data_IF_375219481433
#
_entry.id   IF_375219481433
#
_cell.length_a   1.000
_cell.length_b   1.000
_cell.length_c   1.000
_cell.angle_alpha   90.00
_cell.angle_beta   90.00
_cell.angle_gamma   90.00
#
_symmetry.space_group_name_H-M   'P 1'
#
loop_
_entity.id
_entity.type
_entity.pdbx_description
1 polymer ?
#
# COMPACT_ATOMS: atom_id res chain seq x y z
N UNK A 1 -20.52 17.27 50.38
CA UNK A 1 -19.47 17.29 49.01
C UNK A 1 -18.90 16.53 48.95
N UNK A 2 -19.09 15.78 47.35
CA UNK A 2 -18.64 14.59 46.95
C UNK A 2 -17.55 15.09 46.33
N UNK A 3 -16.18 14.33 46.93
CA UNK A 3 -15.19 14.68 45.94
C UNK A 3 -15.15 12.98 44.96
N UNK A 4 -15.00 13.21 44.06
CA UNK A 4 -14.79 12.22 42.30
C UNK A 4 -13.54 12.01 42.68
N UNK A 5 -12.56 11.36 42.72
CA UNK A 5 -11.33 10.80 42.67
C UNK A 5 -11.58 10.22 40.93
N UNK A 6 -10.90 11.28 40.26
CA UNK A 6 -10.50 10.19 38.91
C UNK A 6 -8.95 9.94 39.34
N UNK A 7 -9.40 8.37 39.44
CA UNK A 7 -8.12 7.36 38.95
C UNK A 7 -7.59 7.68 37.44
N UNK A 8 -6.57 8.22 37.23
CA UNK A 8 -5.83 7.91 36.20
C UNK A 8 -5.11 6.87 35.81
N UNK A 9 -5.68 5.90 35.15
CA UNK A 9 -4.88 4.85 34.97
C UNK A 9 -3.90 4.96 33.86
N UNK A 10 -2.60 4.89 34.38
CA UNK A 10 -1.36 4.92 33.51
C UNK A 10 -1.22 3.41 33.06
N UNK A 11 -1.77 3.18 30.96
CA UNK A 11 -1.66 2.01 30.62
C UNK A 11 0.17 1.97 30.12
N UNK A 12 0.74 0.69 30.55
CA UNK A 12 2.17 0.76 30.54
C UNK A 12 2.76 0.92 29.00
N UNK A 13 2.96 1.92 28.32
CA UNK A 13 3.68 2.42 26.82
C UNK A 13 4.86 1.09 27.05
N UNK A 14 5.41 0.61 27.75
CA UNK A 14 6.49 -0.33 27.43
C UNK A 14 6.09 -1.78 27.06
N UNK A 15 4.84 -2.46 27.49
CA UNK A 15 3.96 -3.45 26.88
C UNK A 15 4.18 -3.35 25.60
N UNK A 16 3.84 -2.30 24.76
CA UNK A 16 3.50 -2.53 23.28
C UNK A 16 4.66 -2.09 22.73
N UNK A 17 5.83 -1.60 23.24
CA UNK A 17 7.33 -1.61 22.54
C UNK A 17 7.88 -2.97 22.61
N UNK A 18 7.67 -3.60 23.45
CA UNK A 18 8.39 -4.60 23.86
C UNK A 18 7.49 -6.14 22.89
N UNK A 19 6.27 -5.58 22.85
CA UNK A 19 5.79 -7.05 21.55
C UNK A 19 6.26 -6.48 19.89
N UNK A 20 5.95 -5.43 19.68
CA UNK A 20 6.52 -4.51 18.65
C UNK A 20 7.82 -5.07 18.33
N UNK A 21 8.81 -5.11 19.05
CA UNK A 21 10.12 -5.26 18.86
C UNK A 21 10.43 -7.02 18.96
N UNK A 22 9.67 -7.85 19.44
CA UNK A 22 9.59 -9.11 18.88
C UNK A 22 9.04 -9.55 18.09
N UNK A 23 8.34 -9.14 17.48
CA UNK A 23 7.73 -9.62 16.48
C UNK A 23 8.64 -9.63 15.00
N UNK A 24 9.38 -8.08 15.08
CA UNK A 24 10.49 -7.86 13.76
C UNK A 24 11.72 -8.98 14.38
N UNK A 25 11.91 -9.60 14.81
CA UNK A 25 12.94 -10.52 15.33
C UNK A 25 12.94 -11.57 14.44
N UNK A 26 11.36 -11.79 13.79
CA UNK A 26 11.06 -13.24 13.38
C UNK A 26 10.83 -12.86 11.69
N UNK A 27 11.35 -11.33 11.08
CA UNK A 27 10.92 -11.06 9.94
C UNK A 27 12.51 -11.93 9.06
N UNK A 28 11.78 -12.93 8.47
CA UNK A 28 12.76 -13.46 7.59
C UNK A 28 13.15 -13.43 6.44
N UNK A 29 13.74 -14.19 5.23
CA UNK A 29 14.52 -13.95 3.88
C UNK A 29 12.98 -13.41 2.55
N UNK A 30 11.90 -13.87 3.06
CA UNK A 30 10.32 -13.88 1.86
C UNK A 30 9.67 -12.60 2.27
N UNK A 31 9.95 -12.09 3.73
CA UNK A 31 9.39 -10.94 4.28
C UNK A 31 10.44 -9.83 3.62
N UNK A 32 11.80 -9.38 3.89
CA UNK A 32 12.32 -8.89 3.58
C UNK A 32 12.31 -8.94 1.61
N UNK A 33 12.38 -9.67 0.96
CA UNK A 33 12.25 -9.53 -0.39
C UNK A 33 10.61 -9.09 -0.47
N UNK A 34 9.54 -9.21 -0.21
CA UNK A 34 8.42 -8.55 -0.44
C UNK A 34 8.18 -6.88 -0.12
N UNK A 35 8.95 -6.64 0.98
CA UNK A 35 8.90 -5.31 1.52
C UNK A 35 9.83 -4.35 0.40
N UNK A 36 10.79 -5.08 -0.17
CA UNK A 36 11.99 -4.59 -1.25
C UNK A 36 11.49 -4.52 -2.28
N UNK A 37 10.49 -5.50 -2.95
CA UNK A 37 9.38 -5.15 -3.74
C UNK A 37 8.36 -4.49 -3.85
N UNK A 38 7.67 -4.33 -2.15
CA UNK A 38 6.09 -3.45 -2.32
C UNK A 38 6.46 -2.34 -1.90
N UNK A 39 7.69 -1.66 -1.63
CA UNK A 39 8.06 -0.32 -1.21
C UNK A 39 8.03 0.46 -2.83
N UNK A 40 8.66 0.19 -3.35
CA UNK A 40 8.75 0.83 -4.96
C UNK A 40 7.49 0.42 -5.58
N UNK A 41 6.72 -0.38 -5.67
CA UNK A 41 5.12 -0.78 -5.97
C UNK A 41 4.40 0.28 -5.45
N UNK A 42 4.14 0.39 -4.18
CA UNK A 42 3.40 1.29 -3.81
C UNK A 42 4.15 2.90 -4.18
N UNK A 43 5.21 3.28 -4.23
CA UNK A 43 5.90 4.31 -4.84
C UNK A 43 4.98 4.67 -5.77
N UNK A 44 5.02 3.95 -6.67
CA UNK A 44 4.58 3.79 -8.20
C UNK A 44 2.77 4.54 -7.90
N UNK A 45 2.03 3.26 -6.87
CA UNK A 45 0.52 3.63 -6.71
C UNK A 45 0.57 4.98 -6.48
N UNK A 46 1.14 5.49 -5.30
CA UNK A 46 1.11 6.93 -4.95
C UNK A 46 1.52 8.12 -6.00
N UNK A 47 2.50 7.97 -7.03
CA UNK A 47 2.61 8.39 -7.85
C UNK A 47 1.59 9.12 -9.26
N UNK A 48 1.30 7.58 -9.62
CA UNK A 48 0.02 7.44 -10.32
C UNK A 48 -1.53 8.33 -9.55
N UNK A 49 -1.63 8.39 -8.48
CA UNK A 49 -2.51 8.98 -7.46
C UNK A 49 -2.81 10.14 -7.64
N UNK A 50 -1.12 10.68 -7.32
CA UNK A 50 -0.53 12.54 -7.74
C UNK A 50 -0.37 12.64 -8.86
N UNK A 51 -0.87 12.22 -9.83
CA UNK A 51 -1.31 12.57 -11.05
C UNK A 51 -2.70 12.61 -11.25
N UNK A 52 -3.83 11.81 -11.14
CA UNK A 52 -4.96 12.01 -11.03
C UNK A 52 -5.59 13.12 -10.00
N UNK A 53 -4.66 13.30 -8.68
CA UNK A 53 -5.26 14.81 -7.94
C UNK A 53 -4.73 15.90 -8.64
N UNK A 54 -4.08 15.71 -10.29
CA UNK A 54 -3.96 16.72 -10.46
C UNK A 54 -4.51 16.77 -11.51
N UNK A 55 -5.22 15.68 -12.83
CA UNK A 55 -5.55 15.55 -13.61
C UNK A 55 -7.17 15.16 -14.07
N UNK A 56 -7.64 14.73 -12.65
CA UNK A 56 -9.40 14.32 -12.92
C UNK A 56 -9.64 15.42 -11.90
N UNK A 57 -11.26 16.24 -13.10
CA UNK A 57 -12.19 16.34 -11.87
C UNK A 57 -13.27 16.23 -12.05
N UNK A 58 -13.47 13.98 -11.66
CA UNK A 58 -14.33 13.28 -10.91
C UNK A 58 -13.74 12.89 -9.60
N UNK A 59 -14.89 13.58 -8.63
CA UNK A 59 -14.74 13.83 -7.49
C UNK A 59 -14.41 12.26 -6.70
N UNK A 60 -14.57 10.81 -7.25
CA UNK A 60 -14.60 9.81 -6.99
C UNK A 60 -13.51 9.70 -7.20
N UNK A 61 -12.47 10.04 -8.61
CA UNK A 61 -11.70 9.60 -8.48
C UNK A 61 -10.72 10.12 -8.03
N UNK A 62 -10.67 11.51 -7.51
CA UNK A 62 -10.17 12.68 -6.62
C UNK A 62 -9.74 11.84 -5.00
N UNK A 63 -11.49 11.57 -4.34
CA UNK A 63 -11.41 10.56 -3.10
C UNK A 63 -10.42 9.58 -2.66
N UNK A 64 -10.73 8.74 -4.28
CA UNK A 64 -10.11 7.24 -4.27
C UNK A 64 -8.59 7.36 -4.32
N UNK A 65 -7.90 8.55 -5.44
CA UNK A 65 -6.58 8.85 -5.16
C UNK A 65 -6.01 9.06 -4.03
N UNK A 66 -6.90 9.85 -3.00
CA UNK A 66 -6.30 10.16 -1.62
C UNK A 66 -6.26 9.08 -0.99
N UNK A 67 -7.35 8.36 -0.84
CA UNK A 67 -7.58 6.92 -0.10
C UNK A 67 -6.25 6.23 -0.58
N UNK A 68 -6.22 6.04 -1.70
CA UNK A 68 -4.46 4.81 -2.45
C UNK A 68 -3.20 5.57 -1.78
N UNK A 69 -3.05 6.99 -1.55
CA UNK A 69 -2.22 7.61 -1.60
C UNK A 69 -1.88 7.95 0.22
N UNK A 70 -3.24 7.47 0.67
CA UNK A 70 -2.54 7.81 2.17
C UNK A 70 -2.59 6.57 2.69
N UNK A 71 -3.03 5.31 2.20
CA UNK A 71 -3.08 3.83 2.96
C UNK A 71 -1.79 3.18 2.32
N UNK A 72 -1.26 3.54 1.34
CA UNK A 72 -0.32 3.09 0.80
C UNK A 72 1.32 3.81 1.22
N UNK A 73 0.71 4.48 1.28
CA UNK A 73 1.66 5.67 2.00
C UNK A 73 2.34 5.17 3.65
N UNK A 74 1.49 4.82 4.65
CA UNK A 74 1.36 4.27 5.59
C UNK A 74 2.01 2.49 5.54
N UNK A 75 1.45 1.75 4.58
CA UNK A 75 2.42 0.45 4.28
C UNK A 75 3.72 0.44 4.01
N UNK A 76 3.69 1.49 3.35
CA UNK A 76 5.29 1.62 2.65
C UNK A 76 6.21 1.88 3.77
N UNK A 77 5.89 2.87 5.00
CA UNK A 77 6.37 2.97 6.50
C UNK A 77 6.79 2.20 6.70
N UNK A 78 5.58 1.14 7.14
CA UNK A 78 5.87 -0.03 7.66
C UNK A 78 6.71 -1.24 7.16
N UNK A 79 7.06 -1.19 6.17
CA UNK A 79 7.83 -1.97 4.80
C UNK A 79 8.95 -1.66 5.30
N UNK A 80 9.14 -0.08 5.28
CA UNK A 80 10.64 0.57 5.70
C UNK A 80 11.41 0.20 6.34
N UNK A 81 10.30 0.44 7.53
CA UNK A 81 10.80 0.33 9.23
C UNK A 81 11.02 -1.63 9.32
N UNK A 82 10.49 -2.42 8.46
CA UNK A 82 10.52 -3.95 8.11
C UNK A 82 12.28 -3.78 7.96
N UNK A 83 12.72 -3.42 6.53
CA UNK A 83 14.18 -3.27 6.02
C UNK A 83 15.23 -2.72 7.27
N UNK A 84 14.64 -2.16 7.70
CA UNK A 84 15.64 -1.16 9.08
C UNK A 84 16.06 -1.82 10.16
N UNK A 85 14.78 -2.58 10.63
CA UNK A 85 14.82 -3.72 11.56
C UNK A 85 15.60 -5.15 11.28
N UNK A 86 15.57 -5.33 10.19
CA UNK A 86 16.30 -6.70 9.61
C UNK A 86 17.85 -5.60 9.45
N UNK A 87 18.02 -4.62 8.82
CA UNK A 87 19.62 -4.77 8.57
C UNK A 87 19.69 -4.67 7.20
N UNK A 88 18.25 -4.61 6.50
CA UNK A 88 18.46 -4.71 5.05
C UNK A 88 17.87 -3.70 3.87
N UNK A 89 18.84 -3.87 2.93
CA UNK A 89 18.93 -3.30 2.15
C UNK A 89 17.75 -2.79 1.68
N UNK A 90 17.40 -1.19 1.28
CA UNK A 90 15.85 -0.64 0.62
C UNK A 90 15.57 -1.16 -0.69
N UNK A 91 16.52 -1.45 -1.42
CA UNK A 91 16.13 -2.02 -3.16
C UNK A 91 16.61 -2.93 -3.36
N UNK A 92 16.65 -4.30 -4.17
CA UNK A 92 17.04 -5.47 -4.16
C UNK A 92 17.96 -5.42 -5.26
N UNK A 93 19.15 -6.41 -5.22
CA UNK A 93 20.46 -6.23 -5.89
C UNK A 93 19.98 -6.72 -7.41
N UNK A 94 19.02 -7.19 -7.89
CA UNK A 94 18.33 -7.58 -8.93
C UNK A 94 17.04 -6.66 -9.71
N UNK A 95 16.82 -6.38 -11.04
CA UNK A 95 15.73 -5.82 -11.58
C UNK A 95 15.05 -7.00 -11.59
N UNK A 96 14.00 -7.26 -10.52
CA UNK A 96 13.18 -8.00 -10.80
C UNK A 96 11.65 -7.68 -11.46
N UNK A 97 10.98 -8.11 -12.31
CA UNK A 97 10.04 -7.58 -12.53
C UNK A 97 8.49 -7.58 -11.78
N UNK A 98 8.49 -6.63 -11.37
CA UNK A 98 7.48 -6.76 -10.54
C UNK A 98 5.92 -7.01 -11.26
N UNK A 99 4.80 -8.23 -10.88
CA UNK A 99 3.38 -8.11 -11.29
C UNK A 99 2.80 -6.32 -10.82
N UNK A 100 2.03 -5.92 -11.91
CA UNK A 100 0.87 -4.75 -12.07
C UNK A 100 1.65 -3.84 -12.04
N UNK A 101 3.72 -3.80 -12.00
CA UNK A 101 3.96 -2.54 -12.44
C UNK A 101 3.91 -1.80 -13.41
N UNK A 102 3.43 -0.68 -13.92
CA UNK A 102 3.38 -0.04 -14.92
C UNK A 102 4.93 0.22 -15.34
N UNK A 103 5.03 0.27 -16.68
CA UNK A 103 6.33 0.37 -17.93
C UNK A 103 6.43 1.97 -17.77
N UNK A 104 7.71 2.26 -18.02
CA UNK A 104 7.77 3.87 -18.09
C UNK A 104 6.99 4.16 -19.33
N UNK A 105 6.86 3.37 -20.64
CA UNK A 105 6.07 3.88 -21.63
C UNK A 105 4.34 4.10 -21.34
N UNK A 106 3.78 3.35 -20.43
CA UNK A 106 2.72 3.42 -19.81
C UNK A 106 2.23 4.67 -19.34
N UNK A 107 3.42 4.73 -18.14
CA UNK A 107 3.41 5.86 -17.59
C UNK A 107 3.43 7.19 -17.89
N UNK A 108 4.23 7.48 -19.04
CA UNK A 108 4.16 8.58 -19.84
C UNK A 108 3.27 8.75 -20.63
N UNK A 109 2.59 7.68 -21.28
CA UNK A 109 0.78 7.31 -22.51
C UNK A 109 -0.21 8.32 -21.00
N UNK A 110 -0.45 7.83 -19.78
CA UNK A 110 -1.38 8.36 -18.70
C UNK A 110 -1.36 10.14 -18.71
N UNK A 111 0.20 9.98 -18.27
CA UNK A 111 0.61 11.52 -18.23
C UNK A 111 -0.12 12.53 -19.23
N UNK A 112 -0.18 12.24 -20.31
CA UNK A 112 -0.27 12.69 -21.69
C UNK A 112 -1.89 12.84 -22.24
N UNK A 113 -2.81 11.86 -21.51
CA UNK A 113 -4.34 11.78 -21.46
C UNK A 113 -4.75 13.23 -20.60
N UNK A 114 -5.74 13.14 -20.89
CA UNK A 114 -7.00 14.54 -19.78
C UNK A 114 -8.38 14.06 -20.03
N UNK A 115 -9.34 14.80 -19.09
CA UNK A 115 -10.60 14.34 -19.00
C UNK A 115 -10.90 12.94 -18.61
N UNK A 116 -11.93 12.46 -19.40
CA UNK A 116 -13.01 11.24 -19.28
C UNK A 116 -11.76 10.04 -19.44
N UNK A 117 -11.08 10.47 -20.45
CA UNK A 117 -9.99 9.06 -21.01
C UNK A 117 -8.66 9.11 -20.12
N UNK A 118 -8.30 10.03 -19.53
CA UNK A 118 -7.27 10.41 -18.61
C UNK A 118 -7.88 9.56 -17.29
N UNK A 119 -9.36 9.70 -17.02
CA UNK A 119 -9.80 9.13 -15.75
C UNK A 119 -10.09 7.50 -16.66
N UNK A 120 -10.80 6.95 -17.37
CA UNK A 120 -10.76 5.76 -17.71
C UNK A 120 -9.52 5.01 -17.54
N UNK A 121 -8.01 5.49 -18.01
CA UNK A 121 -7.03 5.05 -17.99
C UNK A 121 -6.41 5.07 -16.60
N UNK A 122 -6.63 5.63 -15.99
CA UNK A 122 -6.13 5.71 -14.63
C UNK A 122 -6.57 4.68 -14.03
N UNK A 123 -7.75 4.22 -13.70
CA UNK A 123 -8.39 3.27 -13.25
C UNK A 123 -7.96 1.89 -13.76
N UNK A 124 -8.15 1.56 -14.88
CA UNK A 124 -7.78 0.55 -15.83
C UNK A 124 -5.90 0.22 -15.52
N UNK A 125 -5.52 1.22 -15.15
CA UNK A 125 -4.18 1.03 -14.91
C UNK A 125 -3.41 0.43 -13.29
N UNK A 126 -4.91 1.48 -12.65
CA UNK A 126 -4.34 1.05 -10.89
C UNK A 126 -4.95 -0.16 -11.01
N UNK A 127 -6.16 -0.52 -11.79
CA UNK A 127 -6.56 -1.96 -11.37
C UNK A 127 -5.45 -2.82 -11.92
N UNK A 128 -5.04 -2.99 -12.69
CA UNK A 128 -3.87 -4.00 -13.29
C UNK A 128 -2.31 -3.77 -12.31
N UNK A 129 -2.27 -2.96 -11.43
CA UNK A 129 -1.47 -2.64 -10.35
C UNK A 129 -2.10 -3.17 -8.96
N UNK A 130 -2.97 -2.88 -8.78
CA UNK A 130 -3.55 -3.80 -7.42
C UNK A 130 -3.27 -5.33 -7.35
N UNK A 131 -3.98 -5.48 -8.75
CA UNK A 131 -3.86 -6.92 -8.90
C UNK A 131 -2.64 -7.51 -8.67
N UNK A 132 -1.56 -6.95 -9.77
CA UNK A 132 0.03 -7.87 -8.75
C UNK A 132 0.04 -7.38 -7.62
N UNK A 133 -0.23 -6.14 -6.84
CA UNK A 133 0.34 -6.45 -5.56
C UNK A 133 -0.10 -7.52 -4.91
N UNK A 134 -1.60 -8.04 -4.97
CA UNK A 134 -2.50 -8.91 -4.56
C UNK A 134 -1.48 -10.59 -4.95
N UNK A 135 -0.88 -10.36 -6.13
CA UNK A 135 0.09 -11.79 -6.88
C UNK A 135 1.45 -11.51 -5.42
N UNK A 136 1.66 -10.80 -5.35
CA UNK A 136 2.49 -10.37 -4.78
C UNK A 136 2.71 -10.93 -3.06
N UNK A 137 1.51 -11.37 -2.30
CA UNK A 137 1.26 -11.40 -0.98
C UNK A 137 1.71 -12.94 -1.31
N UNK A 138 1.76 -13.99 -2.26
CA UNK A 138 2.30 -15.12 -1.94
C UNK A 138 3.30 -15.31 -1.47
N UNK A 139 4.32 -14.41 -0.96
CA UNK A 139 5.61 -14.59 -0.56
C UNK A 139 5.70 -14.41 0.61
N UNK A 140 4.58 -14.19 1.54
CA UNK A 140 4.47 -13.90 3.18
C UNK A 140 2.79 -14.32 3.63
N UNK A 141 1.87 -15.13 2.48
CA UNK A 141 0.53 -15.76 2.99
C UNK A 141 0.98 -16.58 3.92
N UNK A 142 2.14 -17.93 3.91
CA UNK A 142 2.87 -19.12 4.91
C UNK A 142 3.58 -18.25 5.90
N UNK A 143 3.52 -16.78 6.50
CA UNK A 143 4.78 -16.11 6.97
C UNK A 143 4.23 -16.75 8.54
N UNK A 144 5.30 -17.20 9.33
CA UNK A 144 5.53 -17.13 10.60
C UNK A 144 5.23 -15.70 11.83
N UNK A 145 5.32 -14.74 10.97
CA UNK A 145 5.06 -13.20 11.29
C UNK A 145 3.69 -12.90 11.73
N UNK A 146 3.77 -12.45 12.61
CA UNK A 146 2.20 -12.16 13.04
C UNK A 146 1.86 -10.68 11.96
N UNK A 147 2.81 -10.09 11.93
CA UNK A 147 2.70 -8.55 11.47
C UNK A 147 2.71 -8.92 10.12
N UNK A 148 3.32 -9.71 9.68
CA UNK A 148 3.51 -10.02 8.26
C UNK A 148 2.14 -10.54 7.71
N UNK A 149 1.58 -11.51 8.44
CA UNK A 149 0.34 -11.73 8.37
C UNK A 149 -0.84 -11.01 8.02
N UNK A 150 -0.86 -10.31 8.68
CA UNK A 150 -1.61 -9.15 9.00
C UNK A 150 -1.95 -8.06 8.34
N UNK A 151 -0.40 -7.34 8.03
CA UNK A 151 -0.05 -6.50 6.43
C UNK A 151 -0.96 -6.88 5.33
N UNK A 152 0.07 -8.19 4.76
CA UNK A 152 -0.61 -9.37 4.18
C UNK A 152 -2.12 -9.23 3.73
N UNK A 153 -3.38 -9.39 4.65
CA UNK A 153 -4.73 -9.31 4.94
C UNK A 153 -5.14 -8.25 4.88
N UNK A 154 -4.60 -7.08 5.54
CA UNK A 154 -5.04 -5.58 4.98
C UNK A 154 -5.00 -5.08 3.74
N UNK A 155 -3.48 -5.67 3.45
CA UNK A 155 -3.25 -5.19 1.72
C UNK A 155 -4.52 -6.20 0.92
N UNK A 156 -4.16 -7.15 0.99
CA UNK A 156 -5.35 -7.89 0.17
C UNK A 156 -7.09 -7.33 0.80
N UNK A 157 -7.38 -6.98 1.24
CA UNK A 157 -8.88 -6.89 1.71
C UNK A 157 -9.03 -5.22 1.00
N UNK A 158 -7.78 -4.36 1.34
CA UNK A 158 -8.32 -2.98 0.85
C UNK A 158 -8.38 -2.94 -1.14
N UNK A 159 -7.16 -3.48 -0.91
CA UNK A 159 -7.02 -3.12 -2.55
C UNK A 159 -8.04 -4.26 -3.57
N UNK A 160 -8.33 -4.97 -2.85
CA UNK A 160 -9.71 -6.04 -3.72
C UNK A 160 -11.31 -5.06 -3.82
N UNK A 161 -10.52 -4.00 -2.30
CA UNK A 161 -12.31 -3.44 -2.13
C UNK A 161 -12.03 -2.26 -3.22
N UNK A 162 -10.79 -1.59 -3.27
CA UNK A 162 -10.52 -0.62 -4.32
C UNK A 162 -11.00 -0.87 -6.11
N UNK A 163 -10.00 -2.23 -6.17
CA UNK A 163 -9.97 -3.17 -7.35
C UNK A 163 -11.84 -2.96 -7.68
N UNK A 164 -12.94 -3.31 -6.62
CA UNK A 164 -14.66 -3.16 -7.37
C UNK A 164 -14.98 -1.80 -7.10
N UNK A 165 -14.41 -1.21 -6.43
CA UNK A 165 -15.20 0.38 -6.90
C UNK A 165 -14.28 0.88 -7.55
N UNK A 166 -13.16 0.96 -8.29
CA UNK A 166 -13.02 1.04 -9.47
C UNK A 166 -13.54 0.31 -11.19
N UNK A 167 -13.36 -0.80 -10.92
CA UNK A 167 -14.23 -1.34 -11.74
C UNK A 167 -16.04 -1.08 -11.67
N UNK A 168 -16.58 -0.56 -10.82
CA UNK A 168 -17.70 0.27 -10.66
C UNK A 168 -17.78 1.39 -11.42
N UNK A 169 -16.61 2.54 -10.92
CA UNK A 169 -16.47 4.00 -11.73
C UNK A 169 -16.08 3.45 -13.52
N UNK A 170 -15.27 2.42 -13.71
CA UNK A 170 -15.40 2.55 -15.14
C UNK A 170 -16.71 2.48 -16.08
N UNK A 171 -17.98 1.58 -15.45
CA UNK A 171 -18.87 1.18 -15.75
C UNK A 171 -19.63 2.80 -16.13
N UNK A 172 -19.38 3.55 -15.12
CA UNK A 172 -20.19 5.10 -14.88
C UNK A 172 -19.42 6.05 -15.70
N UNK A 173 -18.24 5.64 -16.10
CA UNK A 173 -17.59 6.77 -17.25
C UNK A 173 -18.45 6.64 -18.09
N UNK A 174 -18.64 7.65 -19.11
CA UNK A 174 -19.36 7.70 -20.57
C UNK A 174 -17.93 8.14 -21.18
#
# INVERSE_FOLDING_TARGET
>A
VLLLSIGIVLIPSVAIASTHAKSLQNLGMNEVMFAQMMIPHHEQAISMSDIALKKSRNQAILKLSNQIKSLQGTEKSQLAYWLKATDSSMTMDHDMQMSGMLTTKELASLKRLTGTQFDRAFLQLMIKHHQGAIEMLDLISDSKNMEAKALAKAINSAQSKEITSMKLLLKKLK
#
